data_IF_842055656477
#
_entry.id   IF_842055656477
#
_cell.length_a   1.000
_cell.length_b   1.000
_cell.length_c   1.000
_cell.angle_alpha   90.00
_cell.angle_beta   90.00
_cell.angle_gamma   90.00
#
_symmetry.space_group_name_H-M   'P 1'
#
loop_
_entity.id
_entity.type
_entity.pdbx_description
1 polymer ?
#
# COMPACT_ATOMS: atom_id res chain seq x y z
N UNK A 1 -72.30 -38.25 -37.85
CA UNK A 1 -72.38 -38.00 -36.97
C UNK A 1 -70.97 -37.62 -36.25
N UNK A 2 -70.43 -36.47 -36.66
CA UNK A 2 -69.08 -35.89 -36.68
C UNK A 2 -68.94 -34.71 -35.66
N UNK A 3 -68.32 -34.76 -34.68
CA UNK A 3 -68.36 -33.72 -33.88
C UNK A 3 -66.92 -32.77 -34.25
N UNK A 4 -67.21 -31.62 -34.93
CA UNK A 4 -66.19 -30.90 -35.11
C UNK A 4 -65.46 -30.26 -33.64
N UNK A 5 -64.02 -30.29 -33.69
CA UNK A 5 -63.38 -29.52 -32.61
C UNK A 5 -62.34 -28.21 -32.93
N UNK A 6 -63.57 -27.27 -32.70
CA UNK A 6 -63.03 -25.82 -33.04
C UNK A 6 -61.70 -25.20 -32.08
N UNK A 7 -60.39 -25.42 -33.68
CA UNK A 7 -59.27 -24.82 -32.10
C UNK A 7 -59.51 -23.37 -32.40
N UNK A 8 -59.36 -22.99 -31.22
CA UNK A 8 -59.13 -21.68 -30.71
C UNK A 8 -57.77 -20.67 -30.63
N UNK A 9 -57.51 -20.13 -31.60
CA UNK A 9 -56.44 -19.84 -31.97
C UNK A 9 -56.31 -18.50 -30.91
N UNK A 10 -54.75 -18.81 -29.73
CA UNK A 10 -54.82 -17.39 -29.12
C UNK A 10 -54.08 -16.37 -29.44
N UNK A 11 -53.88 -15.40 -28.91
CA UNK A 11 -53.70 -14.03 -29.51
C UNK A 11 -52.21 -14.44 -29.73
N UNK A 12 -51.54 -14.17 -30.90
CA UNK A 12 -49.99 -13.90 -30.93
C UNK A 12 -49.83 -12.89 -29.89
N UNK A 13 -48.91 -13.73 -28.95
CA UNK A 13 -48.27 -12.43 -27.77
C UNK A 13 -47.25 -11.25 -28.67
N UNK A 14 -47.57 -10.24 -28.76
CA UNK A 14 -46.32 -9.70 -28.79
C UNK A 14 -45.34 -9.51 -28.13
N UNK A 15 -44.28 -10.20 -28.55
CA UNK A 15 -42.81 -10.26 -27.57
C UNK A 15 -42.15 -8.85 -27.44
N UNK A 16 -42.81 -8.19 -26.69
CA UNK A 16 -42.43 -7.07 -26.30
C UNK A 16 -41.07 -7.07 -26.07
N UNK A 17 -40.93 -6.31 -26.84
CA UNK A 17 -39.02 -5.90 -26.54
C UNK A 17 -38.68 -5.35 -24.71
N UNK A 18 -37.71 -6.40 -23.82
CA UNK A 18 -37.73 -5.84 -22.60
C UNK A 18 -36.57 -4.98 -23.07
N UNK A 19 -36.44 -3.91 -22.95
CA UNK A 19 -34.91 -2.89 -22.62
C UNK A 19 -33.94 -3.82 -22.01
N UNK A 20 -32.60 -4.40 -22.17
CA UNK A 20 -32.13 -4.89 -21.36
C UNK A 20 -30.96 -4.19 -21.05
N UNK A 21 -29.84 -4.65 -20.37
CA UNK A 21 -28.51 -3.51 -19.47
C UNK A 21 -27.88 -3.07 -20.76
N UNK A 22 -27.87 -4.25 -21.80
CA UNK A 22 -27.13 -4.01 -23.00
C UNK A 22 -27.95 -2.55 -24.24
N UNK A 23 -29.04 -2.27 -24.16
CA UNK A 23 -29.28 -1.16 -25.07
C UNK A 23 -29.51 0.00 -24.32
N UNK A 24 -28.49 0.27 -23.08
CA UNK A 24 -28.10 1.27 -22.37
C UNK A 24 -27.66 2.40 -23.24
N UNK A 25 -27.70 3.51 -23.84
CA UNK A 25 -26.14 4.18 -24.25
C UNK A 25 -25.02 4.64 -23.32
N UNK A 26 -24.04 4.42 -23.65
CA UNK A 26 -22.71 4.37 -23.20
C UNK A 26 -22.22 5.42 -22.52
N UNK A 27 -23.07 6.78 -22.63
CA UNK A 27 -23.38 7.83 -21.73
C UNK A 27 -23.84 7.40 -20.23
N UNK A 28 -24.65 6.70 -20.48
CA UNK A 28 -25.46 6.18 -19.01
C UNK A 28 -25.17 5.25 -18.05
N UNK A 29 -24.24 4.57 -18.88
CA UNK A 29 -23.34 3.36 -18.21
C UNK A 29 -22.03 3.69 -17.56
N UNK A 30 -21.41 4.78 -18.29
CA UNK A 30 -21.01 5.56 -18.03
C UNK A 30 -21.28 6.41 -16.24
N UNK A 31 -21.88 7.02 -15.97
CA UNK A 31 -22.56 7.12 -14.79
C UNK A 31 -22.87 6.67 -13.67
N UNK A 32 -23.45 5.43 -14.04
CA UNK A 32 -23.41 3.88 -13.73
C UNK A 32 -22.09 3.37 -12.87
N UNK A 33 -20.88 3.54 -13.55
CA UNK A 33 -19.48 3.60 -13.17
C UNK A 33 -19.22 4.27 -12.13
N UNK A 34 -19.84 5.53 -11.95
CA UNK A 34 -18.90 6.74 -11.19
C UNK A 34 -19.31 6.16 -9.91
N UNK A 35 -19.97 4.97 -9.65
CA UNK A 35 -20.30 4.27 -8.51
C UNK A 35 -19.80 3.22 -7.97
N UNK A 36 -18.99 2.96 -8.92
CA UNK A 36 -18.46 1.53 -8.70
C UNK A 36 -17.07 1.55 -8.29
N UNK A 37 -16.53 1.01 -7.44
CA UNK A 37 -15.09 0.75 -7.22
C UNK A 37 -14.20 0.24 -8.72
N UNK A 38 -13.03 0.97 -8.37
CA UNK A 38 -12.20 0.39 -10.16
C UNK A 38 -12.24 -0.92 -10.13
N UNK A 39 -11.91 -2.06 -9.33
CA UNK A 39 -11.74 -3.33 -9.77
C UNK A 39 -13.19 -3.81 -10.31
N UNK A 40 -14.20 -3.18 -9.70
CA UNK A 40 -16.00 -3.63 -10.22
C UNK A 40 -15.85 -3.25 -11.65
N UNK A 41 -15.15 -1.64 -12.10
CA UNK A 41 -15.41 -1.20 -13.38
C UNK A 41 -15.01 -2.21 -14.16
N UNK A 42 -13.75 -2.78 -13.67
CA UNK A 42 -12.80 -3.81 -14.44
C UNK A 42 -13.55 -5.00 -15.04
N UNK A 43 -14.50 -5.05 -14.42
CA UNK A 43 -15.24 -6.66 -14.08
C UNK A 43 -16.17 -6.41 -14.78
N UNK A 44 -17.27 -5.39 -14.48
CA UNK A 44 -18.47 -5.03 -15.84
C UNK A 44 -17.76 -4.77 -17.15
N UNK A 45 -16.77 -4.32 -17.21
CA UNK A 45 -16.12 -3.92 -18.46
C UNK A 45 -15.99 -4.84 -19.52
N UNK A 46 -16.45 -6.52 -18.61
CA UNK A 46 -16.48 -7.52 -19.49
C UNK A 46 -17.46 -8.15 -20.03
N UNK A 47 -18.68 -7.00 -19.77
CA UNK A 47 -19.98 -7.48 -20.25
C UNK A 47 -20.53 -7.89 -21.17
N UNK A 48 -20.36 -6.47 -22.45
CA UNK A 48 -20.50 -5.98 -23.42
C UNK A 48 -19.96 -5.27 -23.58
N UNK A 49 -19.97 -4.62 -25.17
CA UNK A 49 -19.30 -3.44 -25.78
C UNK A 49 -19.61 -2.47 -25.27
N UNK A 50 -20.90 -2.00 -24.32
CA UNK A 50 -21.30 -0.22 -23.72
C UNK A 50 -20.41 -0.42 -22.62
N UNK A 51 -20.43 -1.39 -22.07
CA UNK A 51 -19.78 -1.61 -20.70
C UNK A 51 -18.01 -0.97 -20.81
N UNK A 52 -17.75 -1.99 -21.93
CA UNK A 52 -16.25 -1.74 -22.17
C UNK A 52 -16.00 -0.75 -22.62
N UNK A 53 -16.72 0.38 -23.63
CA UNK A 53 -16.58 1.60 -23.82
C UNK A 53 -16.59 2.79 -23.14
N UNK A 54 -18.09 2.70 -22.25
CA UNK A 54 -17.90 3.43 -20.72
C UNK A 54 -16.93 3.47 -19.89
N UNK A 55 -15.73 2.13 -19.41
CA UNK A 55 -15.23 1.87 -18.95
C UNK A 55 -13.82 2.10 -19.01
N UNK A 56 -13.67 2.79 -20.45
CA UNK A 56 -12.24 3.42 -20.61
C UNK A 56 -12.40 4.97 -21.10
N UNK A 57 -13.98 5.33 -20.84
CA UNK A 57 -14.00 6.86 -19.91
C UNK A 57 -12.78 7.58 -19.26
N UNK A 58 -12.61 8.60 -19.58
CA UNK A 58 -11.23 9.09 -18.66
C UNK A 58 -12.39 10.13 -17.58
N UNK A 59 -13.22 10.36 -17.69
CA UNK A 59 -14.18 11.32 -16.64
C UNK A 59 -14.76 9.84 -15.20
N UNK A 60 -14.55 8.67 -15.61
CA UNK A 60 -14.73 7.92 -15.40
C UNK A 60 -13.69 7.52 -13.98
N UNK A 61 -12.53 7.33 -15.15
CA UNK A 61 -11.10 7.22 -14.12
C UNK A 61 -10.40 8.50 -13.26
N UNK A 62 -10.95 9.66 -13.84
CA UNK A 62 -10.34 10.97 -13.14
C UNK A 62 -11.71 10.85 -11.97
N UNK A 63 -12.60 10.33 -11.52
CA UNK A 63 -13.56 10.28 -10.37
C UNK A 63 -12.74 9.63 -9.41
N UNK A 64 -11.67 8.45 -9.80
CA UNK A 64 -11.17 7.72 -8.99
C UNK A 64 -9.82 7.90 -8.58
N UNK A 65 -9.48 8.66 -9.02
CA UNK A 65 -7.94 9.68 -9.12
C UNK A 65 -7.54 10.41 -7.42
N UNK A 66 -6.92 10.29 -6.85
CA UNK A 66 -6.75 11.40 -5.69
C UNK A 66 -6.67 12.66 -6.06
N UNK A 67 -7.04 13.52 -5.54
CA UNK A 67 -7.06 15.09 -5.91
C UNK A 67 -5.48 15.61 -6.07
N UNK A 68 -4.52 15.05 -5.44
CA UNK A 68 -3.05 15.19 -5.75
C UNK A 68 -2.35 14.24 -6.64
N UNK A 69 -3.00 13.70 -7.69
CA UNK A 69 -2.86 12.82 -8.76
C UNK A 69 -0.77 13.07 -9.15
N UNK A 70 -1.23 14.84 -9.12
CA UNK A 70 -0.22 15.02 -10.35
C UNK A 70 0.73 15.22 -9.50
N UNK A 71 0.88 15.62 -7.74
CA UNK A 71 2.01 15.50 -7.21
C UNK A 71 2.83 14.21 -7.70
N UNK A 72 2.04 13.09 -7.56
CA UNK A 72 1.95 11.59 -7.30
C UNK A 72 2.93 11.29 -8.94
N UNK A 73 2.31 11.84 -9.67
CA UNK A 73 3.05 11.69 -11.30
C UNK A 73 4.35 12.67 -11.41
N UNK A 74 4.39 13.87 -10.44
CA UNK A 74 6.15 14.28 -10.52
C UNK A 74 6.99 14.04 -9.66
N UNK A 75 6.02 12.79 -8.42
CA UNK A 75 7.13 11.85 -8.13
C UNK A 75 7.81 10.83 -8.73
N UNK A 76 7.28 10.67 -9.59
CA UNK A 76 7.82 9.29 -10.38
C UNK A 76 8.45 9.91 -11.75
N UNK A 77 8.40 11.09 -12.06
CA UNK A 77 9.62 11.82 -12.92
C UNK A 77 10.48 11.98 -12.31
N UNK A 78 10.57 12.31 -11.25
CA UNK A 78 11.92 13.36 -10.43
C UNK A 78 12.94 11.43 -10.20
N UNK A 79 12.54 10.57 -10.17
CA UNK A 79 13.75 9.42 -10.11
C UNK A 79 14.40 8.83 -11.31
N UNK A 80 13.76 9.16 -12.49
CA UNK A 80 15.09 8.92 -13.87
C UNK A 80 15.68 9.88 -14.09
N UNK A 81 16.53 9.90 -13.76
CA UNK A 81 18.54 10.74 -14.12
C UNK A 81 18.52 10.88 -15.52
N UNK A 82 17.76 10.34 -16.53
CA UNK A 82 18.21 10.31 -17.73
C UNK A 82 17.17 9.98 -18.65
N UNK A 83 16.17 10.88 -18.09
CA UNK A 83 14.88 10.43 -19.52
C UNK A 83 13.93 11.51 -18.85
N UNK A 84 14.06 11.78 -17.48
CA UNK A 84 12.70 12.74 -17.41
C UNK A 84 11.45 13.32 -17.98
N UNK A 85 12.42 14.02 -19.43
CA UNK A 85 11.35 14.94 -20.35
C UNK A 85 10.87 14.23 -21.22
N UNK A 86 11.00 12.74 -21.37
CA UNK A 86 10.13 11.21 -22.29
C UNK A 86 9.39 10.73 -21.47
N UNK A 87 9.55 10.84 -20.24
CA UNK A 87 7.89 10.06 -18.98
C UNK A 87 7.62 11.14 -19.14
N UNK A 88 7.74 12.21 -18.65
CA UNK A 88 7.08 13.64 -19.05
C UNK A 88 5.74 13.52 -19.58
N UNK A 89 6.28 12.87 -21.11
CA UNK A 89 5.56 13.72 -22.40
C UNK A 89 4.93 12.21 -22.35
N UNK A 90 5.39 11.18 -22.04
CA UNK A 90 3.90 9.69 -21.75
C UNK A 90 3.20 10.37 -20.60
N UNK A 91 3.38 10.20 -19.92
CA UNK A 91 2.55 10.38 -18.61
C UNK A 91 1.19 11.45 -19.11
N UNK A 92 1.80 12.80 -20.08
CA UNK A 92 0.69 13.40 -20.48
C UNK A 92 -0.14 12.74 -21.72
N UNK A 93 0.42 11.63 -22.38
CA UNK A 93 -0.49 11.04 -23.23
C UNK A 93 -1.24 9.84 -22.93
N UNK A 94 -0.99 9.33 -21.65
CA UNK A 94 -2.07 8.20 -20.98
C UNK A 94 -3.36 8.68 -20.51
N UNK A 95 -4.24 7.96 -20.83
CA UNK A 95 -5.09 8.16 -20.35
C UNK A 95 -5.51 8.16 -18.94
N UNK A 96 -6.80 8.50 -18.60
CA UNK A 96 -6.78 8.76 -16.82
C UNK A 96 -6.64 6.87 -16.30
N UNK A 97 -7.46 6.12 -17.04
CA UNK A 97 -7.24 4.53 -16.59
C UNK A 97 -5.93 4.02 -16.39
N UNK A 98 -4.94 4.44 -17.63
CA UNK A 98 -3.74 3.81 -17.20
C UNK A 98 -2.76 4.85 -16.06
N UNK A 99 -3.22 5.71 -16.42
CA UNK A 99 -2.36 6.80 -14.71
C UNK A 99 -2.87 5.81 -13.85
N UNK A 100 -4.03 5.54 -13.33
CA UNK A 100 -4.47 4.71 -12.56
C UNK A 100 -4.28 3.17 -11.92
N UNK A 101 -4.08 3.12 -13.00
CA UNK A 101 -3.24 1.84 -13.18
C UNK A 101 -1.64 1.57 -12.69
N UNK A 102 -1.01 2.16 -13.48
CA UNK A 102 0.23 3.50 -12.97
C UNK A 102 0.48 3.20 -11.56
N UNK A 103 -0.37 3.95 -10.98
CA UNK A 103 -0.18 4.25 -9.65
C UNK A 103 -0.92 3.25 -8.63
N UNK A 104 -1.42 2.24 -8.69
CA UNK A 104 -1.43 1.16 -8.34
C UNK A 104 -0.37 0.00 -7.68
N UNK A 105 0.47 0.70 -8.83
CA UNK A 105 1.74 -0.58 -8.90
C UNK A 105 2.39 0.09 -7.91
N UNK A 106 3.41 -0.93 -7.57
CA UNK A 106 4.84 -0.14 -6.36
C UNK A 106 5.31 0.81 -6.87
N UNK A 107 5.39 2.15 -6.95
CA UNK A 107 6.05 2.86 -7.33
C UNK A 107 7.53 3.92 -6.24
N UNK A 108 8.74 3.60 -6.71
CA UNK A 108 10.02 3.94 -6.11
C UNK A 108 10.38 5.12 -6.31
N UNK A 109 10.62 5.83 -4.99
CA UNK A 109 11.53 7.13 -5.21
C UNK A 109 12.19 7.93 -3.47
N UNK A 110 12.90 8.54 -3.74
CA UNK A 110 14.10 9.15 -2.60
C UNK A 110 15.23 7.43 -3.45
N UNK A 111 15.38 7.42 -4.25
CA UNK A 111 16.89 6.61 -4.60
C UNK A 111 16.41 5.06 -4.33
N UNK A 112 15.02 4.69 -4.44
CA UNK A 112 14.70 3.70 -4.23
C UNK A 112 14.52 3.03 -2.84
N UNK A 113 14.74 3.47 -1.94
CA UNK A 113 14.40 3.33 -0.53
C UNK A 113 12.77 3.72 -0.07
N UNK A 114 12.37 4.05 -0.90
CA UNK A 114 11.16 4.40 -0.70
C UNK A 114 9.89 4.12 -1.63
N UNK A 115 8.72 3.59 -1.28
CA UNK A 115 7.98 3.30 -2.02
C UNK A 115 6.29 3.64 -1.84
N UNK A 116 5.96 3.94 -3.40
CA UNK A 116 4.34 4.35 -3.14
C UNK A 116 3.57 3.84 -3.45
N UNK A 117 2.50 3.40 -3.72
CA UNK A 117 1.03 3.01 -4.50
C UNK A 117 -0.64 3.28 -3.73
N UNK A 118 -0.96 3.32 -4.81
CA UNK A 118 -2.92 4.01 -4.78
C UNK A 118 -3.39 2.08 -4.51
N UNK A 119 -4.15 2.38 -3.13
CA UNK A 119 -5.25 1.10 -2.58
C UNK A 119 -6.64 1.47 -3.70
N UNK A 120 -6.30 -0.22 -4.48
CA UNK A 120 -7.32 -0.28 -5.90
C UNK A 120 -8.73 -0.02 -5.72
N UNK A 121 -9.19 0.29 -4.03
CA UNK A 121 -10.57 -0.04 -3.78
C UNK A 121 -10.84 1.59 -3.56
N UNK A 122 -10.38 2.23 -2.43
CA UNK A 122 -10.46 3.56 -2.14
C UNK A 122 -9.74 4.66 -2.91
N UNK A 123 -8.64 4.37 -3.39
CA UNK A 123 -7.37 5.26 -3.70
C UNK A 123 -6.91 6.28 -2.93
N UNK A 124 -6.83 5.36 -1.76
CA UNK A 124 -5.67 5.96 -0.66
C UNK A 124 -4.33 5.54 -0.99
N UNK A 125 -3.43 6.61 -0.60
CA UNK A 125 -1.89 5.79 -0.72
C UNK A 125 -1.65 5.07 0.39
N UNK A 126 -0.75 3.57 -0.18
CA UNK A 126 0.05 2.87 0.71
C UNK A 126 1.36 3.56 0.44
N UNK A 127 2.02 3.19 1.43
CA UNK A 127 3.57 3.67 1.44
C UNK A 127 4.21 2.17 2.16
N UNK A 128 6.38 2.12 1.82
CA UNK A 128 6.90 1.42 2.93
C UNK A 128 8.10 2.14 2.33
N UNK A 129 8.91 2.31 3.37
CA UNK A 129 9.95 2.88 3.83
C UNK A 129 11.11 1.98 4.43
N UNK A 130 11.89 1.93 3.44
CA UNK A 130 13.44 0.83 3.85
C UNK A 130 13.79 1.03 4.84
N UNK A 131 14.56 0.20 6.02
CA UNK A 131 15.27 0.79 7.00
C UNK A 131 16.27 1.18 6.53
N UNK A 132 16.98 1.21 5.24
CA UNK A 132 18.10 1.96 4.45
C UNK A 132 17.78 3.87 4.49
N UNK A 133 16.52 4.36 4.77
CA UNK A 133 16.28 5.24 5.08
C UNK A 133 15.27 5.61 6.39
N UNK A 134 16.01 5.42 7.21
CA UNK A 134 15.98 5.24 8.96
C UNK A 134 17.31 5.72 9.44
N UNK A 135 17.14 6.33 10.52
CA UNK A 135 18.24 6.66 11.33
C UNK A 135 17.98 6.09 12.41
N UNK A 136 19.08 5.15 12.60
CA UNK A 136 19.52 3.79 12.95
C UNK A 136 20.91 4.15 13.78
N UNK A 137 20.57 4.03 15.13
CA UNK A 137 21.55 4.59 16.04
C UNK A 137 22.72 3.45 15.99
N UNK A 138 24.02 3.63 15.60
CA UNK A 138 25.14 2.18 15.22
C UNK A 138 24.71 1.61 14.13
N UNK A 139 24.18 1.68 12.91
CA UNK A 139 24.72 1.05 12.29
C UNK A 139 25.52 0.92 11.10
N UNK A 140 26.54 1.96 11.17
CA UNK A 140 27.84 1.82 10.58
C UNK A 140 28.85 1.54 11.40
N UNK A 141 28.47 0.24 12.49
CA UNK A 141 29.39 -0.54 13.20
C UNK A 141 28.75 -1.90 12.63
N UNK A 142 29.78 -2.63 12.22
CA UNK A 142 29.16 -4.07 12.24
C UNK A 142 29.09 -4.98 13.48
N UNK A 143 29.55 -4.30 14.78
CA UNK A 143 29.44 -5.01 15.94
C UNK A 143 27.96 -4.99 16.07
N UNK A 144 27.54 -3.90 15.96
CA UNK A 144 25.92 -3.93 16.30
C UNK A 144 25.13 -3.89 14.99
N UNK A 145 25.20 -3.94 13.97
CA UNK A 145 24.33 -3.72 12.94
C UNK A 145 24.91 -4.60 11.72
N UNK A 146 24.15 -5.39 10.46
CA UNK A 146 24.53 -5.14 9.45
C UNK A 146 22.93 -5.72 8.80
N UNK A 147 23.49 -5.11 7.38
CA UNK A 147 22.40 -5.28 6.32
C UNK A 147 22.48 -6.53 6.39
N UNK A 148 21.22 -7.37 5.82
CA UNK A 148 21.54 -8.85 5.01
C UNK A 148 20.37 -8.88 4.08
N UNK A 149 20.69 -9.42 3.03
CA UNK A 149 19.64 -9.32 1.96
C UNK A 149 18.46 -10.25 2.28
N UNK A 150 17.53 -10.47 1.63
CA UNK A 150 16.33 -11.16 1.99
C UNK A 150 15.35 -11.12 0.61
N UNK A 151 14.84 -11.91 0.72
CA UNK A 151 13.69 -11.78 -0.71
C UNK A 151 12.58 -11.82 -0.25
N UNK A 152 12.06 -11.60 1.20
CA UNK A 152 10.96 -11.14 1.94
C UNK A 152 10.81 -9.98 2.17
N UNK A 153 11.97 -9.08 1.85
CA UNK A 153 11.89 -7.66 1.32
C UNK A 153 11.38 -7.06 0.30
N UNK A 154 10.45 -6.56 0.40
CA UNK A 154 10.37 -5.52 -0.77
C UNK A 154 11.61 -4.56 -0.86
N UNK A 155 12.53 -4.28 -0.37
CA UNK A 155 13.64 -3.81 -0.85
C UNK A 155 14.94 -4.76 -0.62
N UNK A 156 14.96 -5.97 -0.74
CA UNK A 156 15.87 -7.00 -0.99
C UNK A 156 16.48 -7.16 0.42
N UNK A 157 16.53 -6.47 1.42
CA UNK A 157 17.68 -6.08 2.07
C UNK A 157 16.73 -5.44 3.68
N UNK A 158 17.30 -5.65 4.76
CA UNK A 158 17.00 -5.55 5.97
C UNK A 158 18.08 -5.35 7.47
N UNK A 159 18.31 -4.66 7.69
CA UNK A 159 18.65 -3.99 8.76
C UNK A 159 18.87 -4.89 10.54
N UNK A 160 19.36 -6.03 10.30
CA UNK A 160 19.80 -6.58 11.57
C UNK A 160 20.45 -6.60 12.72
N UNK A 161 19.63 -6.26 13.84
CA UNK A 161 20.75 -6.07 14.99
C UNK A 161 21.26 -7.60 15.60
N UNK A 162 22.97 -7.31 15.79
CA UNK A 162 23.41 -8.26 16.62
C UNK A 162 23.24 -8.06 18.27
N UNK A 163 23.52 -7.00 18.58
CA UNK A 163 23.26 -6.46 20.19
C UNK A 163 23.62 -4.90 20.31
N UNK A 164 22.89 -4.23 21.14
CA UNK A 164 22.97 -2.91 21.31
C UNK A 164 22.74 -2.99 23.08
N UNK A 165 23.28 -1.64 23.60
CA UNK A 165 22.54 -1.43 24.82
C UNK A 165 21.22 0.09 24.74
N UNK A 166 21.50 0.58 23.72
CA UNK A 166 20.93 2.01 23.66
C UNK A 166 20.51 1.70 22.05
N UNK A 167 18.58 1.39 21.74
CA UNK A 167 18.40 0.92 20.91
C UNK A 167 17.37 2.27 20.83
N UNK A 168 17.88 2.64 19.11
CA UNK A 168 16.42 4.15 18.42
C UNK A 168 16.89 3.54 17.09
N UNK A 169 15.52 4.17 16.56
CA UNK A 169 15.54 3.74 15.21
C UNK A 169 14.18 5.13 14.95
N UNK A 170 14.75 5.87 14.21
CA UNK A 170 14.04 7.13 14.03
C UNK A 170 13.77 7.27 12.27
N UNK A 171 12.84 8.08 11.87
CA UNK A 171 12.44 8.16 10.47
C UNK A 171 11.66 9.25 10.19
N UNK A 172 11.66 9.69 9.23
CA UNK A 172 10.37 11.22 9.09
C UNK A 172 10.47 11.31 7.28
N UNK A 173 9.18 11.35 6.95
CA UNK A 173 8.26 11.61 5.53
C UNK A 173 7.98 12.66 5.58
N UNK A 174 8.43 13.48 4.50
CA UNK A 174 7.13 14.57 3.93
C UNK A 174 6.29 13.97 2.57
N UNK A 175 5.15 14.16 2.43
CA UNK A 175 4.55 13.79 1.58
C UNK A 175 3.33 14.27 1.63
N UNK A 176 2.61 14.51 0.06
CA UNK A 176 1.14 14.90 0.21
C UNK A 176 0.37 13.32 0.23
N UNK A 177 -0.38 13.29 1.27
CA UNK A 177 -1.30 12.25 0.95
C UNK A 177 -2.51 12.99 1.06
N UNK A 178 -3.48 12.04 0.12
CA UNK A 178 -4.65 11.83 -0.17
C UNK A 178 -5.34 12.58 1.38
N UNK A 179 -6.48 12.81 1.72
CA UNK A 179 -7.15 13.39 3.21
C UNK A 179 -8.13 11.96 2.98
N UNK A 180 -7.58 11.64 4.77
CA UNK A 180 -8.25 10.52 5.41
C UNK A 180 -7.45 10.17 6.48
N UNK A 181 -7.58 8.60 7.17
CA UNK A 181 -7.42 8.54 7.82
C UNK A 181 -5.84 7.65 7.68
N UNK A 182 -4.83 7.25 8.41
CA UNK A 182 -3.63 6.07 7.72
C UNK A 182 -2.98 5.90 9.15
N UNK A 183 -2.54 5.08 8.89
CA UNK A 183 -1.97 3.54 10.16
C UNK A 183 -0.57 4.11 9.84
N UNK A 184 0.20 4.27 10.92
CA UNK A 184 1.99 3.40 10.34
C UNK A 184 2.01 2.40 11.36
N UNK A 185 3.04 1.49 11.10
CA UNK A 185 3.13 0.45 11.36
C UNK A 185 4.94 0.24 11.07
N UNK A 186 5.36 -0.58 12.13
CA UNK A 186 6.85 -1.25 12.10
C UNK A 186 7.09 -2.36 11.44
N UNK A 187 7.95 -2.94 10.42
CA UNK A 187 7.54 -4.59 10.17
C UNK A 187 8.75 -5.35 10.35
N UNK A 188 9.01 -5.77 11.63
CA UNK A 188 9.83 -6.53 12.33
C UNK A 188 9.64 -8.01 12.46
N UNK A 189 10.75 -8.75 12.51
CA UNK A 189 11.24 -9.99 12.47
C UNK A 189 12.09 -10.56 13.50
N UNK A 190 11.68 -11.39 14.37
CA UNK A 190 12.81 -11.80 15.89
C UNK A 190 13.23 -12.54 14.87
N UNK A 191 14.57 -12.79 15.14
CA UNK A 191 15.57 -13.93 14.60
C UNK A 191 15.82 -13.79 13.48
N UNK A 192 17.15 -14.26 13.02
CA UNK A 192 17.95 -13.96 12.06
C UNK A 192 17.06 -14.46 10.49
N UNK A 193 16.54 -14.15 9.77
CA UNK A 193 16.19 -14.68 8.71
C UNK A 193 17.31 -15.39 7.64
N UNK A 194 17.17 -16.27 7.24
CA UNK A 194 18.22 -17.23 6.37
C UNK A 194 17.22 -18.58 5.97
N UNK A 195 17.48 -18.57 4.91
CA UNK A 195 17.06 -19.35 3.80
C UNK A 195 17.85 -20.73 3.75
N UNK A 196 17.97 -21.98 3.72
CA UNK A 196 19.14 -23.01 3.37
C UNK A 196 17.85 -24.24 3.05
N UNK A 197 18.43 -24.67 2.26
CA UNK A 197 17.81 -25.59 1.10
C UNK A 197 16.38 -24.63 0.88
N UNK A 198 16.22 -24.55 0.65
CA UNK A 198 14.96 -23.46 0.45
C UNK A 198 13.83 -23.48 1.10
N UNK A 199 14.00 -24.15 2.51
CA UNK A 199 13.68 -23.64 3.88
C UNK A 199 13.84 -22.76 4.75
N UNK A 200 12.84 -22.03 5.05
CA UNK A 200 12.79 -21.01 5.95
C UNK A 200 13.49 -21.29 7.07
N UNK A 201 14.64 -20.81 8.29
CA UNK A 201 15.17 -20.98 8.84
C UNK A 201 15.40 -19.55 9.86
N UNK A 202 14.97 -19.35 11.05
CA UNK A 202 14.90 -18.66 12.08
C UNK A 202 15.79 -19.68 12.62
N UNK A 203 17.38 -18.34 13.49
CA UNK A 203 17.95 -18.92 14.38
C UNK A 203 17.46 -17.85 15.47
N UNK A 204 17.01 -18.79 16.72
CA UNK A 204 16.44 -18.06 17.66
C UNK A 204 18.07 -17.47 18.45
N UNK A 205 19.05 -18.23 18.73
CA UNK A 205 20.47 -18.41 19.29
C UNK A 205 20.11 -16.48 19.98
N UNK A 206 20.29 -15.40 19.30
CA UNK A 206 20.83 -14.24 19.49
C UNK A 206 19.57 -13.12 20.13
N UNK A 207 18.24 -13.96 19.94
CA UNK A 207 17.34 -12.98 20.46
C UNK A 207 17.54 -12.56 21.82
N UNK A 208 17.01 -11.86 22.40
CA UNK A 208 17.29 -11.34 23.73
C UNK A 208 16.74 -10.00 24.26
N UNK A 209 16.44 -9.75 25.02
CA UNK A 209 16.26 -8.02 25.91
C UNK A 209 14.96 -7.68 25.30
N UNK A 210 13.89 -7.84 24.23
CA UNK A 210 12.72 -7.66 23.78
C UNK A 210 11.40 -8.30 25.01
N UNK A 211 11.53 -9.06 26.17
CA UNK A 211 10.76 -9.15 26.72
C UNK A 211 11.29 -8.83 28.34
N UNK A 212 12.46 -7.09 28.47
CA UNK A 212 12.44 -7.46 29.54
C UNK A 212 11.66 -5.78 30.02
N UNK A 213 11.83 -4.91 29.04
CA UNK A 213 11.35 -3.91 29.14
C UNK A 213 10.36 -3.82 27.23
N UNK A 214 9.02 -2.53 27.49
CA UNK A 214 8.58 -2.69 26.49
C UNK A 214 9.39 -1.84 25.55
N UNK A 215 9.05 -2.25 24.18
CA UNK A 215 9.77 -1.16 23.04
C UNK A 215 8.66 -0.28 23.15
N UNK A 216 9.32 1.45 22.98
CA UNK A 216 8.28 2.56 22.58
C UNK A 216 8.26 3.16 21.26
N UNK A 217 6.99 2.87 20.57
CA UNK A 217 7.03 3.70 19.59
C UNK A 217 5.76 4.93 19.51
N UNK A 218 6.51 6.15 18.65
CA UNK A 218 6.08 7.37 18.39
C UNK A 218 5.56 8.13 17.48
N UNK A 219 4.93 8.60 16.74
CA UNK A 219 4.61 9.22 15.72
C UNK A 219 3.78 10.65 16.05
N UNK A 220 4.52 11.59 15.80
CA UNK A 220 4.29 13.18 15.55
C UNK A 220 3.97 13.63 13.88
N UNK A 221 3.48 14.42 13.87
CA UNK A 221 2.74 14.98 12.15
C UNK A 221 3.37 16.54 12.57
N UNK A 222 3.80 17.43 11.34
CA UNK A 222 3.46 18.67 11.41
C UNK A 222 2.00 19.22 12.00
N UNK A 223 0.46 18.80 11.90
CA UNK A 223 -0.40 19.16 12.07
C UNK A 223 -0.10 19.23 13.71
N UNK A 224 0.47 19.04 14.74
CA UNK A 224 0.59 18.75 15.96
C UNK A 224 -0.14 17.18 16.15
N UNK A 225 -0.68 16.66 15.59
CA UNK A 225 -0.91 15.10 16.27
C UNK A 225 0.43 14.42 16.32
N UNK A 226 -0.02 13.99 17.57
CA UNK A 226 1.55 12.46 18.61
C UNK A 226 0.40 11.61 19.14
N UNK A 227 1.12 10.41 19.05
CA UNK A 227 0.61 9.12 19.24
C UNK A 227 2.03 8.37 19.77
N UNK A 228 1.43 7.66 20.95
CA UNK A 228 2.29 6.61 21.92
C UNK A 228 2.09 5.69 22.15
N UNK A 229 2.64 4.52 21.71
CA UNK A 229 2.40 2.93 22.63
C UNK A 229 3.90 2.40 22.92
N UNK A 230 3.40 1.26 23.41
CA UNK A 230 4.72 0.68 23.80
C UNK A 230 4.01 -0.82 23.73
N UNK A 231 4.83 -1.87 23.46
CA UNK A 231 4.56 -3.16 23.51
C UNK A 231 6.01 -3.93 24.00
N UNK A 232 5.79 -5.08 23.82
CA UNK A 232 7.22 -6.17 24.09
C UNK A 232 7.19 -6.40 22.63
N UNK A 233 8.11 -6.77 21.96
CA UNK A 233 8.13 -7.67 20.87
C UNK A 233 8.42 -9.24 21.03
N UNK A 234 7.28 -10.08 20.46
CA UNK A 234 7.52 -11.34 20.68
C UNK A 234 7.19 -11.72 18.96
N UNK A 235 6.90 -13.42 19.12
CA UNK A 235 6.64 -14.29 17.44
C UNK A 235 7.85 -14.33 16.85
N UNK A 236 8.73 -14.95 17.17
CA UNK A 236 9.83 -15.20 16.85
C UNK A 236 9.78 -16.01 15.60
N UNK A 237 10.47 -15.59 14.57
CA UNK A 237 10.36 -16.32 13.51
C UNK A 237 9.46 -15.69 12.53
N UNK A 238 8.71 -14.61 12.90
CA UNK A 238 7.02 -14.14 11.76
C UNK A 238 7.82 -12.93 11.66
N UNK A 239 7.20 -12.44 10.41
CA UNK A 239 7.24 -11.39 10.35
C UNK A 239 6.14 -10.42 10.89
N UNK A 240 6.31 -9.41 11.87
CA UNK A 240 5.44 -8.44 12.45
C UNK A 240 5.39 -7.43 12.05
N UNK A 241 3.61 -6.79 11.97
CA UNK A 241 3.27 -5.61 11.99
C UNK A 241 3.21 -4.60 13.11
N UNK A 242 4.25 -4.25 13.67
CA UNK A 242 3.98 -3.12 15.04
C UNK A 242 3.20 -2.10 14.62
N UNK A 243 2.07 -1.73 15.20
CA UNK A 243 1.42 -0.44 14.94
C UNK A 243 1.86 0.54 15.83
N UNK A 244 2.15 1.60 15.35
CA UNK A 244 2.80 3.16 15.81
C UNK A 244 1.70 3.57 16.32
N UNK A 245 0.88 3.89 15.18
CA UNK A 245 -0.54 5.38 15.47
C UNK A 245 -1.36 5.10 14.67
N UNK A 246 -1.96 6.51 14.81
CA UNK A 246 -3.07 6.85 13.28
C UNK A 246 -2.27 8.32 13.55
N UNK A 247 -2.54 8.97 12.48
CA UNK A 247 -2.70 10.15 12.05
C UNK A 247 -3.77 10.88 10.36
N UNK A 248 -4.41 11.61 10.91
CA UNK A 248 -5.42 12.45 9.72
C UNK A 248 -4.58 13.59 9.02
N UNK A 249 -5.34 13.25 8.25
CA UNK A 249 -4.59 14.23 6.77
C UNK A 249 -6.08 14.79 6.23
N UNK A 250 -5.75 16.31 6.59
CA UNK A 250 -7.80 16.99 6.38
C UNK A 250 -7.23 17.62 5.04
N UNK A 251 -6.24 18.13 4.47
CA UNK A 251 -5.94 19.01 3.53
C UNK A 251 -5.23 17.76 2.41
N UNK A 252 -5.02 17.56 1.18
CA UNK A 252 -4.47 16.49 0.38
C UNK A 252 -3.54 17.44 -0.80
N UNK A 253 -3.57 19.15 -0.42
CA UNK A 253 -2.75 19.76 -1.19
C UNK A 253 -1.46 20.09 -0.21
N UNK A 254 -1.80 20.37 1.20
CA UNK A 254 -0.74 20.63 1.50
C UNK A 254 0.32 19.40 1.99
N UNK A 255 2.12 19.26 2.16
CA UNK A 255 2.35 18.23 2.49
C UNK A 255 2.51 18.21 4.17
N UNK A 256 2.45 16.80 4.15
CA UNK A 256 1.93 16.36 5.86
C UNK A 256 3.52 15.90 5.94
N UNK A 257 4.57 16.15 7.00
CA UNK A 257 5.63 15.87 7.40
C UNK A 257 5.25 14.87 8.66
N UNK A 258 5.81 13.64 8.74
CA UNK A 258 5.24 12.78 9.68
C UNK A 258 6.97 12.13 10.38
N UNK A 259 7.32 12.37 11.54
CA UNK A 259 8.05 11.70 12.28
C UNK A 259 7.62 10.66 13.30
N UNK A 260 8.52 9.52 12.96
CA UNK A 260 8.10 8.29 13.44
C UNK A 260 9.49 7.77 14.41
N UNK A 261 9.55 6.74 15.53
CA UNK A 261 10.49 6.48 16.37
C UNK A 261 10.05 5.14 16.23
N UNK A 262 11.11 3.86 16.87
CA UNK A 262 11.02 3.08 18.04
C UNK A 262 12.30 3.20 18.76
N UNK A 263 11.76 3.15 20.01
CA UNK A 263 13.11 3.40 21.03
C UNK A 263 12.56 1.91 22.26
N UNK A 264 14.08 1.95 22.55
CA UNK A 264 14.18 1.44 24.09
C UNK A 264 15.36 1.57 24.44
N UNK A 265 15.77 2.49 25.03
CA UNK A 265 16.76 3.72 25.41
C UNK A 265 17.68 3.09 26.83
N UNK A 266 16.81 2.46 27.72
CA UNK A 266 17.10 2.00 28.65
C UNK A 266 18.10 0.98 28.88
N UNK A 267 19.43 1.63 29.39
CA UNK A 267 20.59 0.69 29.35
C UNK A 267 20.65 -0.09 30.12
N UNK A 268 20.13 -0.62 31.04
CA UNK A 268 20.19 -1.99 32.04
C UNK A 268 20.62 -3.33 31.43
N UNK A 269 19.90 -3.77 30.12
CA UNK A 269 20.29 -4.42 29.44
C UNK A 269 20.58 -4.74 28.07
N UNK A 270 20.99 -5.56 27.17
CA UNK A 270 21.62 -5.65 25.96
C UNK A 270 19.95 -6.15 24.78
N UNK A 271 19.91 -5.64 24.22
CA UNK A 271 18.83 -6.10 23.02
C UNK A 271 19.58 -6.67 21.49
N UNK A 272 19.22 -7.58 21.08
CA UNK A 272 19.40 -8.50 19.60
C UNK A 272 18.95 -9.26 19.17
N UNK A 273 19.40 -9.80 18.46
CA UNK A 273 18.18 -11.05 17.23
C UNK A 273 17.19 -10.08 16.18
N UNK A 274 16.98 -8.78 16.63
CA UNK A 274 16.16 -8.10 15.56
C UNK A 274 16.39 -7.88 13.92
N UNK A 275 15.21 -8.46 13.20
CA UNK A 275 15.39 -7.30 11.62
C UNK A 275 14.33 -6.42 11.49
N UNK A 276 14.86 -5.09 11.13
CA UNK A 276 14.08 -4.10 10.87
C UNK A 276 14.22 -3.67 9.27
N UNK A 277 12.81 -4.45 8.82
CA UNK A 277 12.86 -3.86 7.62
C UNK A 277 12.02 -3.09 6.85
N UNK A 278 10.93 -2.33 7.30
CA UNK A 278 10.49 -1.00 6.14
C UNK A 278 9.02 -0.41 7.32
N UNK A 279 9.29 0.69 7.01
CA UNK A 279 7.91 1.39 7.95
C UNK A 279 6.97 1.79 6.72
N UNK A 280 5.50 1.13 7.69
CA UNK A 280 4.67 1.06 6.47
C UNK A 280 3.47 2.07 6.81
N UNK A 281 2.73 3.01 5.61
CA UNK A 281 1.42 3.51 5.97
C UNK A 281 0.73 3.49 5.09
N UNK A 282 -0.86 3.12 5.77
CA UNK A 282 -1.66 2.55 4.96
C UNK A 282 -3.02 3.85 4.86
N UNK A 283 -4.00 3.19 4.66
CA UNK A 283 -5.07 4.28 4.75
C UNK A 283 -5.90 2.77 6.08
N UNK A 284 -6.21 3.85 6.80
CA UNK A 284 -7.34 2.95 7.74
C UNK A 284 -7.98 2.27 7.51
N UNK A 285 -7.75 1.19 7.97
CA UNK A 285 -8.85 -0.42 7.58
C UNK A 285 -8.41 -1.10 6.17
N UNK A 286 -7.50 -0.70 5.97
CA UNK A 286 -6.02 -1.94 5.17
C UNK A 286 -5.59 -2.50 5.89
N UNK A 287 -5.43 -3.36 5.69
CA UNK A 287 -4.45 -4.51 6.65
C UNK A 287 -3.62 -5.54 5.91
N UNK A 288 -2.27 -4.35 6.10
CA UNK A 288 -0.74 -5.05 5.74
C UNK A 288 -0.44 -6.27 5.52
N UNK A 289 -1.20 -7.52 5.80
CA UNK A 289 -1.01 -8.60 5.57
C UNK A 289 -1.63 -9.05 4.34
N UNK A 290 -2.49 -8.56 3.69
CA UNK A 290 -3.28 -8.47 2.72
C UNK A 290 -2.40 -7.88 1.61
N UNK A 291 -1.73 -7.10 1.58
CA UNK A 291 -0.45 -6.18 0.96
C UNK A 291 0.31 -7.32 0.22
N UNK A 292 1.29 -7.77 1.37
CA UNK A 292 2.04 -8.56 0.70
C UNK A 292 1.64 -9.64 0.29
N UNK A 293 0.67 -10.45 0.05
CA UNK A 293 0.45 -11.74 -0.45
C UNK A 293 0.22 -11.85 -1.91
N UNK A 294 0.10 -10.45 -2.73
CA UNK A 294 -0.31 -10.00 -3.98
C UNK A 294 0.73 -10.26 -4.63
N UNK A 295 1.94 -10.03 -4.37
CA UNK A 295 3.21 -9.75 -4.81
C UNK A 295 4.03 -11.42 -5.09
N UNK A 296 3.79 -12.53 -5.14
CA UNK A 296 4.29 -13.86 -5.52
C UNK A 296 3.47 -14.35 -6.66
#
# INVERSE_FOLDING_TARGET
MGTGASSIAGPDGEGGYRPGLEDLPEACVACVLLHLDPPEICRVARLNRAFRGAASADFVWESKLPSNYGYLLEKLAQEEDGGGHQRRRRAKRLGKKEIYASLCHPNPFDGGTKMFWLEKYKGGICMSISSKALSITGIDDRRYWNYVPTEESRFHTVAYLQQIWWFEVDGEIEFSFPAGVYSLFFRLHLGRVSKRLGRRICNPEHIHGWDIKPVCFQLSTSSGQQTRTQCFLDGPGNWIHYPVGEFMVENSDVLTKIKFSMTQIDCTHTKGGLCVDSVLIFPSGVRPEKVFVHDR
#
